data_IF_065691848682
#
_entry.id   IF_065691848682
#
_cell.length_a   1.000
_cell.length_b   1.000
_cell.length_c   1.000
_cell.angle_alpha   90.00
_cell.angle_beta   90.00
_cell.angle_gamma   90.00
#
_symmetry.space_group_name_H-M   'P 1'
#
loop_
_entity.id
_entity.type
_entity.pdbx_description
1 polymer ?
#
# COMPACT_ATOMS: atom_id res chain seq x y z
N UNK A 1 -21.57 51.71 -67.23
CA UNK A 1 -21.89 52.44 -66.07
C UNK A 1 -21.38 51.11 -64.90
N UNK A 2 -19.87 51.17 -64.57
CA UNK A 2 -20.27 50.82 -62.78
C UNK A 2 -20.99 51.56 -61.74
N UNK A 3 -21.11 51.44 -60.56
CA UNK A 3 -20.75 50.10 -59.63
C UNK A 3 -22.19 49.70 -58.51
N UNK A 4 -21.86 48.74 -57.58
CA UNK A 4 -21.72 48.52 -56.30
C UNK A 4 -23.32 48.18 -56.06
N UNK A 5 -23.54 47.06 -55.10
CA UNK A 5 -22.65 46.28 -54.32
C UNK A 5 -23.12 45.03 -53.62
N UNK A 6 -21.98 44.47 -52.95
CA UNK A 6 -22.32 42.83 -52.31
C UNK A 6 -22.57 43.82 -50.83
N UNK A 7 -23.45 42.78 -50.07
CA UNK A 7 -23.51 42.74 -49.06
C UNK A 7 -23.54 41.26 -48.96
N UNK A 8 -22.74 40.81 -48.11
CA UNK A 8 -22.46 39.17 -47.05
C UNK A 8 -23.28 39.25 -46.03
N UNK A 9 -24.10 37.82 -46.59
CA UNK A 9 -24.56 37.35 -45.29
C UNK A 9 -23.85 36.69 -43.83
N UNK A 10 -23.67 37.69 -43.06
CA UNK A 10 -22.93 37.24 -41.50
C UNK A 10 -23.05 36.07 -41.27
N UNK A 11 -22.43 34.64 -41.11
CA UNK A 11 -22.81 33.61 -40.43
C UNK A 11 -22.45 33.98 -38.65
N UNK A 12 -23.56 33.98 -38.47
CA UNK A 12 -23.41 34.09 -36.88
C UNK A 12 -23.07 32.69 -36.29
N UNK A 13 -21.88 33.09 -36.19
CA UNK A 13 -21.12 31.61 -35.47
C UNK A 13 -21.57 31.73 -33.76
N UNK A 14 -22.60 31.53 -33.63
CA UNK A 14 -23.05 31.02 -32.10
C UNK A 14 -22.01 30.25 -31.37
N UNK A 15 -21.11 30.61 -30.67
CA UNK A 15 -19.85 29.73 -29.88
C UNK A 15 -20.58 29.66 -28.62
N UNK A 16 -21.17 28.29 -28.71
CA UNK A 16 -21.68 27.45 -27.97
C UNK A 16 -20.60 27.29 -26.78
N UNK A 17 -19.48 28.18 -26.06
CA UNK A 17 -19.06 27.46 -24.94
C UNK A 17 -19.25 26.18 -23.98
N UNK A 18 -19.21 25.29 -25.10
CA UNK A 18 -18.93 24.43 -24.67
C UNK A 18 -18.45 23.68 -23.28
N UNK A 19 -18.32 23.77 -22.18
CA UNK A 19 -18.08 23.83 -21.00
C UNK A 19 -17.21 22.08 -21.19
N UNK A 20 -16.17 21.54 -22.18
CA UNK A 20 -15.71 20.43 -21.75
C UNK A 20 -16.08 19.92 -20.23
N UNK A 21 -16.86 19.85 -19.97
CA UNK A 21 -16.90 18.92 -18.64
C UNK A 21 -15.74 18.39 -18.36
N UNK A 22 -15.25 18.58 -17.09
CA UNK A 22 -13.91 17.89 -17.22
C UNK A 22 -13.99 16.16 -16.82
N UNK A 23 -13.33 15.64 -17.50
CA UNK A 23 -13.54 13.92 -17.78
C UNK A 23 -12.79 13.67 -15.71
N UNK A 24 -13.96 13.55 -15.31
CA UNK A 24 -13.60 13.00 -14.04
C UNK A 24 -13.24 11.73 -14.12
N UNK A 25 -11.59 11.14 -13.78
CA UNK A 25 -10.60 10.73 -14.36
C UNK A 25 -11.14 9.17 -14.27
N UNK A 26 -10.75 8.10 -15.00
CA UNK A 26 -11.56 6.96 -14.90
C UNK A 26 -10.63 5.98 -13.35
N UNK A 27 -10.45 6.55 -12.68
CA UNK A 27 -9.53 5.92 -11.56
C UNK A 27 -9.97 6.50 -9.97
N UNK A 28 -11.29 7.60 -10.04
CA UNK A 28 -11.62 7.97 -8.45
C UNK A 28 -12.63 7.40 -7.80
N UNK A 29 -11.77 5.90 -7.45
CA UNK A 29 -12.34 4.98 -6.98
C UNK A 29 -11.49 4.24 -6.52
N UNK A 30 -12.33 3.25 -5.46
CA UNK A 30 -11.35 2.33 -4.33
C UNK A 30 -11.18 1.48 -4.82
N UNK A 31 -9.59 1.00 -5.22
CA UNK A 31 -8.82 -0.04 -5.61
C UNK A 31 -8.16 -1.29 -4.76
N UNK A 32 -9.05 -2.34 -5.03
CA UNK A 32 -8.43 -3.44 -3.99
C UNK A 32 -8.12 -4.45 -4.95
N UNK A 33 -6.74 -5.49 -4.42
CA UNK A 33 -6.49 -6.76 -4.83
C UNK A 33 -7.86 -7.35 -5.47
N UNK A 34 -8.17 -7.78 -4.74
CA UNK A 34 -9.51 -8.62 -5.13
C UNK A 34 -10.59 -8.02 -6.31
N UNK A 35 -10.75 -6.55 -6.35
CA UNK A 35 -11.75 -5.80 -6.52
C UNK A 35 -11.10 -5.34 -8.07
N UNK A 36 -10.16 -5.36 -8.36
CA UNK A 36 -9.43 -4.98 -9.48
C UNK A 36 -10.51 -4.80 -10.43
N UNK A 37 -10.54 -3.58 -11.48
CA UNK A 37 -11.82 -2.88 -11.95
C UNK A 37 -13.17 -3.08 -11.77
N UNK A 38 -13.42 -2.79 -10.49
CA UNK A 38 -15.31 -2.79 -10.16
C UNK A 38 -15.03 -1.32 -9.87
N UNK A 39 -16.26 -0.96 -10.46
CA UNK A 39 -16.90 0.42 -10.56
C UNK A 39 -17.71 0.35 -9.42
N UNK A 40 -17.74 1.14 -8.23
CA UNK A 40 -18.51 1.75 -7.57
C UNK A 40 -18.38 0.48 -6.37
N UNK A 41 -19.25 1.18 -5.09
CA UNK A 41 -19.25 0.39 -3.79
C UNK A 41 -20.68 -0.04 -3.91
N UNK A 42 -21.22 -1.76 -3.71
CA UNK A 42 -22.25 -2.07 -3.84
C UNK A 42 -23.37 -2.05 -2.77
N UNK A 43 -22.92 -1.15 -1.52
CA UNK A 43 -24.03 -1.02 -0.37
C UNK A 43 -24.25 -2.15 0.44
N UNK A 44 -23.18 -3.29 0.38
CA UNK A 44 -23.60 -4.79 1.15
C UNK A 44 -23.58 -4.67 2.16
N UNK A 45 -24.34 -5.35 3.22
CA UNK A 45 -24.12 -5.44 4.10
C UNK A 45 -22.93 -6.88 4.41
N UNK A 46 -22.21 -6.79 5.60
CA UNK A 46 -21.24 -7.63 5.52
C UNK A 46 -21.91 -9.30 5.63
N UNK A 47 -21.35 -10.19 4.98
CA UNK A 47 -21.41 -11.99 5.29
C UNK A 47 -20.67 -12.43 6.46
N UNK A 48 -19.82 -11.70 6.68
CA UNK A 48 -18.38 -12.21 7.77
C UNK A 48 -19.78 -11.88 9.13
N UNK A 49 -18.87 -13.21 9.84
CA UNK A 49 -19.57 -13.51 11.06
C UNK A 49 -18.65 -12.69 11.82
N UNK A 50 -18.71 -12.17 13.33
CA UNK A 50 -18.15 -11.52 14.26
C UNK A 50 -18.17 -12.12 15.42
N UNK A 51 -16.88 -12.08 16.38
CA UNK A 51 -17.26 -12.66 17.87
C UNK A 51 -17.83 -12.07 18.62
N UNK A 52 -17.64 -10.27 18.44
CA UNK A 52 -18.60 -9.54 18.90
C UNK A 52 -19.44 -8.76 18.14
N UNK A 53 -20.86 -9.61 18.21
CA UNK A 53 -22.24 -8.90 17.54
C UNK A 53 -22.53 -7.52 16.93
N UNK A 54 -21.61 -6.56 18.07
CA UNK A 54 -21.83 -5.31 17.10
C UNK A 54 -20.69 -4.71 16.41
N UNK A 55 -19.42 -5.58 16.43
CA UNK A 55 -18.48 -5.10 15.21
C UNK A 55 -18.55 -5.26 13.89
N UNK A 56 -18.63 -4.37 12.86
CA UNK A 56 -17.74 -4.71 11.68
C UNK A 56 -16.85 -3.56 11.33
N UNK A 57 -16.70 -4.01 9.68
CA UNK A 57 -15.18 -3.67 9.25
C UNK A 57 -16.19 -2.98 8.19
N UNK A 58 -16.88 -1.61 7.54
CA UNK A 58 -16.95 -1.26 6.46
C UNK A 58 -15.47 -0.37 5.64
N UNK A 59 -16.09 -0.17 4.13
CA UNK A 59 -15.04 0.12 3.31
C UNK A 59 -16.09 1.43 3.27
N UNK A 60 -15.93 2.75 3.26
CA UNK A 60 -15.91 3.76 2.69
C UNK A 60 -15.55 4.31 1.49
N UNK A 61 -15.83 4.93 0.70
CA UNK A 61 -15.33 5.71 -0.47
C UNK A 61 -16.44 6.95 -0.30
N UNK A 62 -15.08 7.86 -0.57
CA UNK A 62 -15.24 9.37 -0.92
C UNK A 62 -15.22 10.19 -1.94
N UNK A 63 -15.63 11.35 -2.30
CA UNK A 63 -15.35 11.81 -3.65
C UNK A 63 -13.81 12.27 -3.70
N UNK A 64 -13.52 12.46 -3.01
CA UNK A 64 -12.15 13.17 -2.62
C UNK A 64 -11.12 12.19 -2.01
N UNK A 65 -9.79 12.44 -2.02
CA UNK A 65 -9.02 11.59 -1.24
C UNK A 65 -9.03 11.92 0.52
N UNK A 66 -9.32 11.11 1.50
CA UNK A 66 -9.17 11.34 2.64
C UNK A 66 -8.29 11.90 3.49
N UNK A 67 -8.62 13.08 4.56
CA UNK A 67 -7.73 14.02 4.88
C UNK A 67 -7.81 13.25 6.11
N UNK A 68 -6.57 14.28 7.24
CA UNK A 68 -6.54 13.86 8.78
C UNK A 68 -7.42 14.67 9.03
N UNK A 69 -8.78 15.32 8.56
CA UNK A 69 -9.90 15.93 8.82
C UNK A 69 -11.07 15.19 8.28
N UNK A 70 -11.03 14.52 7.62
CA UNK A 70 -11.95 12.99 6.99
C UNK A 70 -12.13 11.86 8.40
N UNK A 71 -10.57 11.80 8.85
CA UNK A 71 -10.60 10.56 9.98
C UNK A 71 -11.12 10.98 11.19
N UNK A 72 -10.75 12.24 11.76
CA UNK A 72 -11.34 13.15 12.84
C UNK A 72 -12.90 13.09 12.87
N UNK A 73 -13.12 13.38 11.52
CA UNK A 73 -15.02 13.46 11.27
C UNK A 73 -15.66 12.36 12.03
N UNK A 74 -14.99 10.80 11.07
CA UNK A 74 -15.30 9.87 11.64
C UNK A 74 -15.23 9.04 13.06
N UNK A 75 -13.88 9.31 13.86
CA UNK A 75 -13.86 9.29 14.64
C UNK A 75 -14.50 9.76 15.64
N UNK A 76 -15.10 11.07 15.87
CA UNK A 76 -16.04 12.11 16.67
C UNK A 76 -17.55 11.46 16.23
N UNK A 77 -17.92 10.26 15.04
CA UNK A 77 -19.15 9.45 15.08
C UNK A 77 -18.70 7.90 15.59
N UNK A 78 -17.58 7.60 15.90
CA UNK A 78 -17.32 6.18 16.72
C UNK A 78 -17.21 5.35 15.80
N UNK A 79 -16.29 5.76 14.76
CA UNK A 79 -15.91 5.32 13.48
C UNK A 79 -14.23 5.82 13.40
N UNK A 80 -13.66 4.40 13.75
CA UNK A 80 -11.78 4.34 14.02
C UNK A 80 -11.24 3.53 12.12
N UNK A 81 -10.91 4.34 11.67
CA UNK A 81 -10.01 4.07 10.75
C UNK A 81 -9.26 2.98 10.79
N UNK A 82 -8.95 1.98 10.44
CA UNK A 82 -8.09 1.10 10.36
C UNK A 82 -7.16 0.71 9.62
N UNK A 83 -7.52 1.24 7.86
CA UNK A 83 -6.58 1.20 6.45
C UNK A 83 -7.01 2.17 6.00
N UNK A 84 -6.03 2.83 5.35
CA UNK A 84 -6.92 3.45 3.48
C UNK A 84 -6.77 2.84 2.55
N UNK A 85 -7.42 3.16 1.84
CA UNK A 85 -7.44 2.48 0.55
C UNK A 85 -6.97 3.43 -0.76
N UNK A 86 -6.60 4.70 -0.72
CA UNK A 86 -6.10 4.93 -2.21
C UNK A 86 -6.90 4.85 -3.20
N UNK A 87 -7.48 6.01 -3.88
CA UNK A 87 -7.72 7.02 -3.98
C UNK A 87 -8.45 7.97 -2.84
N UNK A 88 -9.54 7.29 -2.90
CA UNK A 88 -10.86 7.65 -2.42
C UNK A 88 -11.31 7.27 -0.57
N UNK A 89 -10.48 6.09 -0.56
CA UNK A 89 -11.24 4.56 0.51
C UNK A 89 -10.86 4.55 1.56
N UNK A 90 -11.59 4.89 2.20
CA UNK A 90 -11.14 3.88 4.14
C UNK A 90 -11.61 2.85 4.73
N UNK A 91 -11.07 1.92 5.13
CA UNK A 91 -11.77 1.25 6.18
C UNK A 91 -11.96 1.38 7.08
N UNK A 92 -13.33 1.42 7.90
CA UNK A 92 -13.50 1.96 9.04
C UNK A 92 -13.85 0.65 10.02
N UNK A 93 -13.57 0.10 11.23
CA UNK A 93 -14.06 -0.17 12.42
C UNK A 93 -15.03 0.41 13.34
N UNK A 94 -16.35 -0.05 13.28
CA UNK A 94 -17.10 0.17 13.94
C UNK A 94 -17.87 -0.42 14.90
N UNK A 95 -18.22 -0.28 16.25
CA UNK A 95 -18.92 -0.86 17.03
C UNK A 95 -20.00 -0.43 17.21
N UNK A 96 -20.99 -1.07 17.08
CA UNK A 96 -22.61 -1.27 16.86
C UNK A 96 -23.09 -0.37 15.39
N UNK A 97 -24.08 0.64 15.08
CA UNK A 97 -24.61 0.88 14.03
C UNK A 97 -23.84 2.22 13.42
N UNK A 98 -23.42 1.98 12.17
CA UNK A 98 -22.59 3.08 11.65
C UNK A 98 -23.29 4.48 11.99
N UNK A 99 -23.10 5.24 12.18
CA UNK A 99 -24.04 6.68 11.72
C UNK A 99 -22.96 7.03 10.39
N UNK A 100 -23.68 6.47 9.09
CA UNK A 100 -23.33 7.12 8.06
C UNK A 100 -23.85 8.63 7.18
N UNK A 101 -24.94 9.09 7.89
CA UNK A 101 -25.60 10.32 7.54
C UNK A 101 -25.10 11.56 7.89
N UNK A 102 -24.95 12.48 6.58
CA UNK A 102 -24.94 13.52 6.01
C UNK A 102 -22.80 13.59 6.18
N UNK A 103 -22.54 12.25 5.76
CA UNK A 103 -21.24 11.93 5.32
C UNK A 103 -21.64 11.93 3.70
N UNK A 104 -20.55 12.83 2.96
CA UNK A 104 -20.03 12.69 1.79
C UNK A 104 -19.98 11.82 1.19
N UNK A 105 -20.52 11.01 0.82
CA UNK A 105 -19.82 9.35 1.04
C UNK A 105 -20.28 9.15 -0.69
N UNK A 106 -19.31 8.69 -1.88
CA UNK A 106 -19.27 8.27 -2.66
C UNK A 106 -20.12 6.77 -3.03
N UNK A 107 -19.79 5.92 -2.08
CA UNK A 107 -19.99 4.87 -1.26
C UNK A 107 -19.59 4.21 -0.55
N UNK A 108 -20.55 3.10 0.06
CA UNK A 108 -19.88 2.42 0.97
C UNK A 108 -20.10 0.84 1.17
N UNK A 109 -19.50 0.18 1.53
CA UNK A 109 -19.35 -1.67 1.44
C UNK A 109 -19.20 -2.13 2.40
N UNK A 110 -19.26 -3.56 2.98
CA UNK A 110 -18.61 -4.45 3.79
C UNK A 110 -17.57 -4.58 3.13
N UNK A 111 -16.55 -5.50 4.04
CA UNK A 111 -15.54 -6.54 4.02
C UNK A 111 -15.62 -7.39 3.69
N UNK A 112 -16.33 -8.33 2.54
CA UNK A 112 -16.42 -9.67 2.24
C UNK A 112 -15.42 -10.51 2.27
N UNK A 113 -15.84 -11.96 2.57
CA UNK A 113 -14.75 -12.78 2.92
C UNK A 113 -14.28 -13.21 1.28
N UNK A 114 -14.22 -13.05 0.60
CA UNK A 114 -13.73 -12.93 -0.49
C UNK A 114 -12.65 -11.99 -0.98
N UNK A 115 -12.78 -10.78 -0.11
CA UNK A 115 -11.52 -9.74 -0.10
C UNK A 115 -10.86 -9.97 0.47
N UNK A 116 -10.76 -10.54 1.24
CA UNK A 116 -9.93 -11.39 2.13
C UNK A 116 -8.34 -12.04 2.01
N UNK A 117 -8.92 -12.45 0.49
CA UNK A 117 -7.89 -13.66 0.45
C UNK A 117 -7.17 -13.40 -1.03
N UNK A 118 -6.15 -13.27 -0.79
CA UNK A 118 -4.90 -12.96 -1.62
C UNK A 118 -5.10 -13.91 -2.91
N UNK A 119 -5.19 -13.12 -4.15
CA UNK A 119 -5.33 -14.14 -5.46
C UNK A 119 -4.11 -15.09 -5.75
N UNK A 120 -2.92 -14.90 -5.13
CA UNK A 120 -1.77 -15.67 -5.39
C UNK A 120 -2.04 -17.33 -4.26
N UNK A 121 -3.19 -17.63 -3.28
CA UNK A 121 -3.55 -18.77 -2.32
C UNK A 121 -4.59 -19.18 -3.74
N UNK A 122 -5.09 -18.66 -4.99
CA UNK A 122 -5.84 -19.20 -5.80
C UNK A 122 -5.22 -19.43 -6.98
N UNK A 123 -3.60 -18.73 -7.43
CA UNK A 123 -2.93 -18.92 -8.64
C UNK A 123 -2.29 -19.95 -8.96
N UNK A 124 -1.70 -20.42 -6.62
CA UNK A 124 -0.60 -21.70 -7.03
C UNK A 124 -1.69 -22.60 -7.21
N UNK A 125 -2.81 -22.74 -7.53
CA UNK A 125 -3.53 -23.99 -7.47
C UNK A 125 -4.11 -24.16 -9.53
N UNK A 126 -3.24 -23.38 -10.65
CA UNK A 126 -3.90 -23.42 -11.87
C UNK A 126 -3.32 -24.68 -12.60
N UNK A 127 -1.87 -25.18 -12.02
CA UNK A 127 -0.66 -25.49 -13.01
C UNK A 127 -0.80 -26.98 -13.24
N UNK A 128 -1.52 -27.54 -12.24
CA UNK A 128 -0.84 -29.02 -11.70
C UNK A 128 -2.00 -29.75 -10.27
N UNK A 129 -2.88 -30.14 -10.65
CA UNK A 129 -4.04 -31.09 -9.79
C UNK A 129 -4.54 -30.61 -8.61
N UNK A 130 -5.61 -29.39 -8.73
CA UNK A 130 -6.66 -28.93 -7.99
C UNK A 130 -6.71 -29.88 -6.78
N UNK A 131 -7.13 -30.80 -6.57
CA UNK A 131 -7.27 -31.67 -5.64
C UNK A 131 -6.55 -32.25 -4.64
N UNK A 132 -5.25 -32.30 -5.30
CA UNK A 132 -3.62 -32.59 -4.17
C UNK A 132 -3.23 -31.72 -3.09
N UNK A 133 -3.44 -30.00 -3.81
CA UNK A 133 -2.86 -28.96 -2.98
C UNK A 133 -3.51 -28.58 -2.27
N UNK A 134 -5.33 -28.42 -2.14
CA UNK A 134 -5.90 -28.07 -1.08
C UNK A 134 -6.03 -28.94 -0.23
N UNK A 135 -5.44 -30.04 -0.15
CA UNK A 135 -5.37 -30.66 1.26
C UNK A 135 -3.64 -30.59 1.67
N UNK A 136 -3.28 -29.95 1.26
CA UNK A 136 -1.38 -29.52 0.93
C UNK A 136 -1.45 -28.75 2.39
N UNK A 137 -0.97 -29.13 3.40
CA UNK A 137 -0.22 -28.14 4.47
C UNK A 137 0.50 -27.19 3.87
N UNK A 138 0.10 -25.87 4.04
CA UNK A 138 1.26 -24.74 3.55
C UNK A 138 1.58 -23.58 5.07
N UNK A 139 1.75 -22.63 4.58
CA UNK A 139 1.69 -21.17 5.60
C UNK A 139 2.08 -20.38 5.44
N UNK A 140 0.72 -19.71 5.89
CA UNK A 140 0.04 -18.65 5.37
C UNK A 140 0.18 -17.16 6.86
N UNK A 141 0.50 -15.99 6.01
CA UNK A 141 0.13 -15.16 6.86
C UNK A 141 -1.23 -14.41 7.05
N UNK A 142 -1.84 -14.41 8.24
CA UNK A 142 -2.84 -13.82 8.92
C UNK A 142 -3.04 -11.96 9.00
N UNK A 143 -3.31 -11.43 8.56
CA UNK A 143 -3.43 -10.17 9.02
C UNK A 143 -4.96 -9.58 9.81
N UNK A 144 -5.20 -8.77 10.84
CA UNK A 144 -6.12 -8.91 11.23
C UNK A 144 -6.31 -7.49 10.98
N UNK A 145 -7.44 -6.43 11.55
CA UNK A 145 -7.80 -5.52 11.98
C UNK A 145 -6.88 -4.71 13.00
N UNK A 146 -6.17 -3.94 13.02
CA UNK A 146 -5.72 -3.21 14.16
C UNK A 146 -6.45 -2.91 15.60
N UNK A 147 -7.58 -3.05 15.33
CA UNK A 147 -8.25 -2.60 16.39
C UNK A 147 -8.85 -4.34 17.16
N UNK A 148 -8.73 -5.12 16.22
CA UNK A 148 -8.79 -6.36 17.00
C UNK A 148 -7.74 -7.02 18.29
N UNK A 149 -8.18 -6.98 19.35
CA UNK A 149 -7.40 -7.64 20.26
C UNK A 149 -6.60 -8.76 20.27
N UNK A 150 -5.32 -9.25 20.42
CA UNK A 150 -4.34 -9.80 20.26
C UNK A 150 -4.77 -11.19 20.52
N UNK A 151 -5.71 -11.92 22.17
CA UNK A 151 -5.61 -12.71 22.88
C UNK A 151 -7.24 -12.82 21.81
N UNK A 152 -8.25 -12.37 21.06
CA UNK A 152 -9.25 -12.62 19.92
C UNK A 152 -8.75 -13.61 18.55
N UNK A 153 -7.33 -12.70 18.35
CA UNK A 153 -6.76 -13.48 17.15
C UNK A 153 -6.52 -14.56 17.12
N UNK A 154 -5.70 -14.61 18.75
CA UNK A 154 -5.34 -16.05 18.85
C UNK A 154 -6.33 -17.30 19.18
N UNK A 155 -7.01 -16.85 19.84
CA UNK A 155 -8.62 -17.63 19.69
C UNK A 155 -9.47 -17.97 18.60
N UNK A 156 -9.56 -16.61 17.57
CA UNK A 156 -9.78 -17.29 16.29
C UNK A 156 -8.99 -18.19 15.17
N UNK A 157 -7.52 -17.84 15.64
CA UNK A 157 -6.87 -18.59 14.87
C UNK A 157 -6.68 -20.30 15.52
N UNK A 158 -6.72 -20.49 16.48
CA UNK A 158 -7.00 -22.01 16.95
C UNK A 158 -8.10 -22.38 17.30
N UNK A 159 -9.50 -21.68 17.01
CA UNK A 159 -10.60 -22.60 16.33
C UNK A 159 -10.94 -22.97 15.23
N UNK A 160 -10.19 -22.05 14.43
CA UNK A 160 -10.06 -22.72 12.61
C UNK A 160 -9.50 -23.55 12.63
N UNK A 161 -8.90 -24.66 13.53
CA UNK A 161 -8.22 -25.48 13.29
C UNK A 161 -6.66 -25.77 12.42
N UNK A 162 -6.44 -24.65 12.12
CA UNK A 162 -4.88 -24.18 11.91
C UNK A 162 -3.94 -24.32 12.80
N UNK A 163 -2.77 -24.21 12.65
CA UNK A 163 -1.77 -24.19 13.82
C UNK A 163 -1.01 -23.07 13.64
N UNK A 164 -0.88 -22.27 14.75
CA UNK A 164 -0.37 -20.81 15.19
C UNK A 164 1.29 -21.54 15.23
N UNK A 165 1.93 -20.73 14.47
CA UNK A 165 3.86 -20.68 14.37
C UNK A 165 4.40 -19.35 14.51
N UNK A 166 4.11 -19.30 16.13
CA UNK A 166 4.69 -18.01 16.21
C UNK A 166 6.47 -17.48 16.14
N UNK A 167 6.76 -16.32 15.57
CA UNK A 167 7.90 -15.82 15.33
C UNK A 167 7.78 -14.50 15.87
N UNK A 168 9.19 -14.04 16.02
CA UNK A 168 9.40 -13.27 16.51
C UNK A 168 9.36 -11.98 16.47
N UNK A 169 9.78 -12.05 14.92
CA UNK A 169 9.50 -10.61 13.79
C UNK A 169 8.50 -10.35 13.23
N UNK A 170 7.50 -11.18 13.58
CA UNK A 170 5.62 -10.78 13.25
C UNK A 170 5.17 -10.24 14.84
N UNK A 171 5.52 -9.19 14.37
CA UNK A 171 5.22 -7.99 15.34
C UNK A 171 3.78 -7.12 14.88
N UNK A 172 2.73 -6.79 15.82
CA UNK A 172 1.52 -5.87 15.22
C UNK A 172 0.30 -6.73 15.03
N UNK A 173 -0.28 -6.52 13.85
CA UNK A 173 -1.54 -7.42 13.26
C UNK A 173 -1.61 -8.71 12.30
N UNK A 174 -0.59 -9.62 12.63
CA UNK A 174 0.11 -10.49 11.84
C UNK A 174 0.21 -11.70 12.80
N UNK A 175 0.04 -12.92 11.86
CA UNK A 175 -0.16 -14.40 12.55
C UNK A 175 0.66 -15.02 11.39
N UNK A 176 1.50 -16.10 11.53
CA UNK A 176 1.86 -17.16 10.65
C UNK A 176 1.35 -18.40 10.91
N UNK A 177 0.12 -19.08 10.39
CA UNK A 177 -0.14 -19.91 10.17
C UNK A 177 0.28 -21.34 9.80
N UNK A 178 -0.07 -22.22 9.88
CA UNK A 178 0.04 -23.99 9.35
C UNK A 178 -1.43 -24.27 8.85
N UNK A 179 -1.17 -24.75 7.71
CA UNK A 179 -2.76 -25.54 7.32
C UNK A 179 -3.12 -25.80 5.89
N UNK A 180 -4.43 -26.46 5.86
CA UNK A 180 -4.71 -26.46 4.54
C UNK A 180 -5.37 -25.28 3.96
N UNK A 181 -5.30 -24.69 2.57
CA UNK A 181 -5.60 -24.00 2.15
C UNK A 181 -7.52 -23.67 2.31
N UNK A 182 -8.42 -24.90 2.26
CA UNK A 182 -9.63 -25.62 2.89
C UNK A 182 -10.00 -24.54 4.64
N UNK A 183 -9.35 -24.91 4.94
CA UNK A 183 -9.30 -24.46 6.85
C UNK A 183 -8.92 -22.99 6.73
N UNK A 184 -7.94 -22.48 6.05
CA UNK A 184 -7.13 -20.83 5.93
C UNK A 184 -8.53 -20.09 5.43
N UNK A 185 -9.32 -20.57 4.24
CA UNK A 185 -10.33 -20.02 3.79
C UNK A 185 -11.65 -19.26 4.80
N UNK A 186 -11.65 -20.46 6.08
CA UNK A 186 -12.40 -20.16 6.92
C UNK A 186 -12.47 -19.32 8.21
N UNK A 187 -11.24 -18.52 7.79
CA UNK A 187 -10.87 -17.44 8.78
C UNK A 187 -11.19 -16.15 8.13
N UNK A 188 -11.26 -15.95 6.89
CA UNK A 188 -11.79 -15.25 6.04
C UNK A 188 -13.34 -14.71 5.83
N UNK A 189 -13.90 -15.40 6.29
CA UNK A 189 -15.22 -15.43 6.92
C UNK A 189 -15.14 -14.78 8.52
N UNK A 190 -14.53 -14.23 9.04
CA UNK A 190 -14.59 -13.54 10.39
C UNK A 190 -14.45 -12.03 10.04
N UNK A 191 -15.03 -11.66 10.21
CA UNK A 191 -15.17 -9.88 10.20
C UNK A 191 -13.38 -9.35 10.90
N UNK A 192 -12.87 -10.08 12.10
CA UNK A 192 -11.81 -9.32 12.42
C UNK A 192 -10.39 -9.45 11.35
N UNK A 193 -10.02 -10.99 10.66
CA UNK A 193 -9.53 -10.67 9.41
C UNK A 193 -9.78 -9.73 8.74
N UNK A 194 -8.67 -9.16 8.12
CA UNK A 194 -8.46 -7.90 7.43
C UNK A 194 -7.90 -8.82 6.22
N UNK A 195 -6.72 -9.64 5.91
CA UNK A 195 -6.39 -10.16 5.02
C UNK A 195 -5.59 -11.42 5.29
N UNK A 196 -5.62 -12.26 4.64
CA UNK A 196 -4.67 -13.55 4.28
C UNK A 196 -3.57 -13.81 2.63
N UNK A 197 -2.28 -14.08 2.98
CA UNK A 197 -1.36 -14.58 1.38
C UNK A 197 -0.74 -14.99 2.04
N UNK A 198 0.31 -15.80 1.24
CA UNK A 198 1.28 -16.84 1.32
C UNK A 198 2.53 -16.46 2.21
N UNK A 199 2.76 -16.99 2.87
CA UNK A 199 3.74 -16.82 3.70
C UNK A 199 5.29 -16.94 3.00
N UNK A 200 6.40 -16.07 3.30
CA UNK A 200 7.77 -15.94 2.78
C UNK A 200 8.19 -17.39 3.28
N UNK A 201 9.69 -18.35 2.50
CA UNK A 201 10.27 -19.15 2.81
C UNK A 201 11.64 -18.77 4.00
N UNK A 202 11.60 -17.58 4.23
CA UNK A 202 11.97 -16.91 5.06
C UNK A 202 11.16 -16.81 6.68
N UNK A 203 10.13 -16.38 6.71
CA UNK A 203 8.60 -16.59 7.54
C UNK A 203 8.70 -18.14 8.39
N UNK A 204 9.07 -18.99 7.10
CA UNK A 204 8.93 -20.41 7.35
C UNK A 204 9.83 -21.08 7.94
N UNK A 205 11.29 -20.53 7.96
CA UNK A 205 12.11 -21.15 8.23
C UNK A 205 12.80 -20.66 9.46
N UNK A 206 11.75 -18.91 10.17
CA UNK A 206 12.18 -18.60 10.99
C UNK A 206 13.78 -17.40 10.64
N UNK A 207 14.22 -17.09 9.44
CA UNK A 207 15.43 -16.30 9.02
C UNK A 207 14.44 -15.17 9.91
N UNK A 208 15.61 -14.22 10.22
CA UNK A 208 15.21 -13.09 10.64
C UNK A 208 14.66 -11.88 9.88
N UNK A 209 13.54 -11.26 9.86
CA UNK A 209 12.89 -10.31 9.30
C UNK A 209 13.02 -9.21 9.46
N UNK A 210 12.41 -8.07 8.23
CA UNK A 210 12.12 -6.94 9.15
C UNK A 210 10.74 -6.29 7.92
N UNK A 211 9.67 -5.68 8.50
CA UNK A 211 8.67 -5.18 7.93
C UNK A 211 8.93 -4.04 8.12
N UNK A 212 7.97 -3.97 6.71
CA UNK A 212 7.94 -2.28 5.98
C UNK A 212 6.41 -2.27 6.70
N UNK A 213 6.18 -1.04 7.24
CA UNK A 213 4.72 -0.55 7.53
C UNK A 213 3.86 -0.32 6.85
N UNK A 214 4.40 0.00 5.05
CA UNK A 214 3.82 0.06 3.73
C UNK A 214 4.16 2.06 3.55
N UNK A 215 3.56 2.18 2.46
CA UNK A 215 3.74 3.60 2.16
C UNK A 215 2.59 4.34 3.12
N UNK A 216 2.61 5.33 3.67
CA UNK A 216 2.01 6.41 3.78
C UNK A 216 1.60 7.30 3.15
N UNK A 217 -0.09 7.74 3.58
CA UNK A 217 -0.36 8.92 2.94
C UNK A 217 -0.33 9.96 3.72
N UNK A 218 -0.95 10.91 3.71
CA UNK A 218 -1.27 12.12 4.92
C UNK A 218 -2.49 11.35 5.90
N UNK A 219 -3.01 11.11 5.51
CA UNK A 219 -4.21 10.50 6.24
C UNK A 219 -3.92 9.24 7.28
N UNK A 220 -2.97 8.02 6.70
CA UNK A 220 -2.68 7.04 7.70
C UNK A 220 -1.65 6.01 6.52
N UNK A 221 -1.53 4.78 6.85
CA UNK A 221 -1.02 4.14 6.33
C UNK A 221 -2.11 3.39 5.78
N UNK A 222 -1.36 2.56 4.30
CA UNK A 222 -2.48 2.17 3.71
C UNK A 222 -2.49 0.81 3.90
N UNK A 223 -3.38 -0.16 3.45
CA UNK A 223 -3.65 -1.35 3.74
C UNK A 223 -3.28 -2.51 2.65
N UNK A 224 -2.98 -3.58 3.48
CA UNK A 224 -2.08 -4.44 2.42
C UNK A 224 -3.23 -4.98 1.75
N UNK A 225 -4.34 -4.76 1.21
CA UNK A 225 -5.79 -4.98 0.11
C UNK A 225 -4.95 -3.96 -0.56
N UNK A 226 -4.67 -3.37 -0.63
CA UNK A 226 -4.29 -2.23 -1.74
C UNK A 226 -3.02 -2.69 -2.55
N UNK A 227 -2.87 -2.67 -4.07
CA UNK A 227 -2.04 -2.85 -5.37
C UNK A 227 -1.06 -1.97 -5.39
N UNK A 228 -1.62 -0.79 -5.92
CA UNK A 228 -1.36 0.23 -6.81
C UNK A 228 -2.11 1.23 -6.27
N UNK A 229 -1.24 2.80 -6.19
CA UNK A 229 -1.70 3.83 -5.22
C UNK A 229 -1.05 4.88 -6.54
N UNK A 230 -1.92 5.35 -6.12
CA UNK A 230 -1.66 7.01 -7.42
C UNK A 230 -1.94 6.68 -8.85
N UNK A 231 -2.33 7.82 -9.62
CA UNK A 231 -2.19 7.81 -11.17
C UNK A 231 -0.99 7.76 -11.78
N UNK A 232 0.20 7.42 -10.91
CA UNK A 232 1.60 7.79 -11.38
C UNK A 232 1.66 9.55 -11.69
N UNK A 233 3.26 9.06 -11.96
CA UNK A 233 4.29 10.71 -11.69
C UNK A 233 3.32 11.63 -12.66
N UNK A 234 3.74 10.95 -14.11
CA UNK A 234 3.16 11.61 -15.63
C UNK A 234 1.46 11.55 -15.78
N UNK A 235 0.79 11.01 -14.56
CA UNK A 235 -0.84 10.46 -15.11
C UNK A 235 -0.99 9.29 -15.52
N UNK A 236 -2.11 9.27 -15.57
CA UNK A 236 -2.84 7.78 -15.46
C UNK A 236 -2.20 7.17 -17.03
N UNK A 237 -2.08 5.51 -16.99
CA UNK A 237 -1.48 4.92 -17.78
C UNK A 237 -0.51 5.18 -18.98
N UNK A 238 0.48 6.50 -18.34
CA UNK A 238 1.90 6.55 -19.50
C UNK A 238 2.82 6.02 -18.95
N UNK A 239 2.40 5.19 -17.62
CA UNK A 239 3.61 3.89 -17.19
C UNK A 239 5.09 4.93 -17.52
N UNK A 240 5.42 5.66 -17.00
CA UNK A 240 6.78 6.75 -17.40
C UNK A 240 6.95 7.54 -16.68
N UNK A 241 8.19 8.15 -16.00
CA UNK A 241 8.30 9.66 -15.41
C UNK A 241 9.66 9.76 -15.47
N UNK A 242 9.91 11.21 -15.68
CA UNK A 242 11.18 12.20 -15.52
C UNK A 242 11.18 12.55 -13.96
N UNK A 243 11.52 12.06 -12.94
CA UNK A 243 12.07 12.14 -11.57
C UNK A 243 13.28 12.85 -11.42
N UNK A 244 13.50 13.89 -10.38
CA UNK A 244 14.16 14.45 -9.41
C UNK A 244 15.01 13.70 -7.92
N UNK A 245 15.93 13.80 -7.30
CA UNK A 245 15.82 13.05 -6.46
C UNK A 245 16.80 14.21 -5.62
N UNK A 246 16.78 14.32 -4.31
CA UNK A 246 17.65 14.91 -3.24
C UNK A 246 18.49 14.74 -1.86
N UNK A 247 19.16 14.62 -1.30
CA UNK A 247 19.64 13.96 -0.17
C UNK A 247 19.43 15.26 0.92
N UNK A 248 18.67 15.49 1.72
CA UNK A 248 18.22 16.20 2.79
C UNK A 248 19.06 15.71 3.97
N UNK A 249 19.84 16.30 4.70
CA UNK A 249 20.63 16.38 5.90
C UNK A 249 21.94 15.36 5.72
N UNK A 250 22.46 14.50 6.49
CA UNK A 250 23.21 13.34 6.47
C UNK A 250 23.02 11.81 6.89
N UNK A 251 23.78 10.94 6.89
CA UNK A 251 23.53 9.78 6.73
C UNK A 251 24.05 9.02 8.25
N UNK A 252 23.82 8.06 8.50
CA UNK A 252 24.36 7.12 10.10
C UNK A 252 26.17 7.67 10.12
N UNK A 253 25.97 8.54 11.34
CA UNK A 253 27.72 8.32 11.13
C UNK A 253 28.57 7.18 10.75
N UNK A 254 28.54 5.93 11.15
CA UNK A 254 29.07 4.47 10.83
C UNK A 254 29.24 4.81 9.63
N UNK A 255 28.66 5.34 8.72
CA UNK A 255 28.57 5.16 6.81
C UNK A 255 29.10 5.98 6.08
N UNK A 256 29.44 5.68 5.34
CA UNK A 256 30.41 6.77 4.44
C UNK A 256 28.98 7.23 3.66
N UNK A 257 29.24 8.61 3.62
CA UNK A 257 27.91 9.22 2.86
C UNK A 257 27.90 8.93 1.34
N UNK A 258 29.27 9.03 0.72
CA UNK A 258 29.33 8.36 -0.77
C UNK A 258 28.80 7.14 -0.88
N UNK A 259 29.14 6.78 0.11
CA UNK A 259 28.48 4.58 -0.09
C UNK A 259 27.47 4.74 0.27
N UNK A 260 26.36 5.51 0.90
CA UNK A 260 25.16 5.06 1.16
C UNK A 260 24.29 6.08 0.08
N UNK A 261 24.63 6.79 -0.89
CA UNK A 261 24.43 7.57 -1.99
C UNK A 261 24.17 7.09 -2.99
N UNK A 262 25.57 5.45 -2.84
CA UNK A 262 25.72 4.49 -4.35
C UNK A 262 24.90 3.99 -3.71
N UNK A 263 24.41 2.91 -3.09
CA UNK A 263 23.49 1.82 -2.79
C UNK A 263 22.01 2.83 -3.13
N UNK A 264 21.76 3.76 -2.72
CA UNK A 264 20.13 4.39 -3.38
C UNK A 264 20.24 4.28 -4.86
N UNK A 265 21.34 4.85 -4.97
CA UNK A 265 21.19 5.10 -6.56
C UNK A 265 21.08 3.81 -7.21
N UNK A 266 21.70 2.53 -6.94
CA UNK A 266 21.99 1.42 -7.26
C UNK A 266 20.44 0.93 -7.58
N UNK A 267 19.67 1.14 -6.23
CA UNK A 267 18.47 1.11 -6.29
C UNK A 267 17.50 1.72 -7.07
N UNK A 268 17.62 3.07 -7.79
CA UNK A 268 16.85 4.07 -8.34
C UNK A 268 17.45 2.98 -9.97
N UNK A 269 18.43 2.91 -10.29
CA UNK A 269 19.17 1.90 -11.57
C UNK A 269 18.73 0.91 -11.97
N UNK A 270 17.77 0.06 -10.21
CA UNK A 270 17.42 -1.29 -10.86
C UNK A 270 16.24 -1.16 -10.93
N UNK A 271 15.01 -0.01 -10.47
CA UNK A 271 13.86 0.44 -11.27
C UNK A 271 13.88 0.88 -12.73
N UNK A 272 14.92 1.70 -13.08
CA UNK A 272 14.74 1.88 -14.28
C UNK A 272 15.47 1.33 -15.20
N UNK A 273 16.11 0.41 -14.90
CA UNK A 273 16.10 -1.48 -15.70
C UNK A 273 14.84 -2.00 -16.18
N UNK A 274 13.96 -1.91 -15.72
CA UNK A 274 12.59 -2.67 -16.24
C UNK A 274 11.49 -1.93 -16.07
N UNK A 275 11.46 -0.55 -15.37
CA UNK A 275 9.77 0.79 -16.07
C UNK A 275 10.72 1.99 -17.08
N UNK A 276 9.92 2.57 -17.16
CA UNK A 276 10.19 3.76 -17.39
C UNK A 276 10.08 4.85 -17.00
N UNK A 277 11.16 5.00 -15.49
CA UNK A 277 11.64 6.01 -14.86
C UNK A 277 13.56 6.22 -14.90
N UNK A 278 13.50 7.79 -15.14
CA UNK A 278 14.50 8.46 -14.92
C UNK A 278 14.39 8.94 -13.54
N UNK A 279 15.50 9.25 -12.77
CA UNK A 279 16.04 9.67 -11.83
C UNK A 279 17.28 10.56 -12.11
N UNK A 280 17.04 11.77 -11.70
CA UNK A 280 18.50 13.01 -11.94
C UNK A 280 18.20 14.01 -10.68
N UNK A 281 19.31 13.54 -10.18
CA UNK A 281 20.00 14.27 -8.95
C UNK A 281 19.50 15.69 -9.45
N UNK A 282 19.46 16.30 -8.00
CA UNK A 282 19.45 17.79 -7.79
C UNK A 282 19.05 18.69 -6.63
N UNK A 283 19.67 19.55 -6.19
CA UNK A 283 19.82 20.53 -4.92
C UNK A 283 18.84 20.89 -4.30
N UNK A 284 17.43 21.20 -5.52
CA UNK A 284 16.30 21.93 -5.18
C UNK A 284 15.29 20.81 -4.47
N UNK A 285 15.13 20.66 -2.82
CA UNK A 285 14.09 19.99 -2.09
C UNK A 285 12.63 19.98 -2.54
N UNK A 286 12.68 21.72 -3.15
CA UNK A 286 11.16 21.97 -3.24
C UNK A 286 10.71 21.80 -4.71
N UNK A 287 11.68 21.03 -5.95
CA UNK A 287 11.56 20.86 -7.23
C UNK A 287 10.33 19.54 -6.83
N UNK A 288 9.53 20.00 -8.71
CA UNK A 288 8.31 19.40 -8.76
C UNK A 288 8.71 17.82 -8.90
N UNK A 289 8.18 16.78 -8.82
CA UNK A 289 8.34 15.35 -8.69
C UNK A 289 10.20 15.24 -8.33
N UNK A 290 10.23 15.40 -7.31
CA UNK A 290 11.31 15.04 -6.50
C UNK A 290 10.93 14.60 -5.31
N UNK A 291 12.17 13.49 -5.28
CA UNK A 291 12.09 12.39 -4.35
C UNK A 291 12.68 12.85 -3.19
N UNK A 292 13.07 13.59 -1.94
CA UNK A 292 13.90 13.65 -0.87
C UNK A 292 14.19 12.22 -0.12
N UNK A 293 15.33 11.92 -0.31
CA UNK A 293 15.64 11.23 0.99
C UNK A 293 16.55 11.88 1.99
N UNK A 294 15.72 10.89 3.09
CA UNK A 294 16.65 12.13 4.48
C UNK A 294 16.72 10.44 5.84
N UNK A 295 17.58 10.88 6.51
CA UNK A 295 18.04 9.60 7.65
C UNK A 295 17.24 10.86 8.73
N UNK A 296 16.30 10.17 8.97
CA UNK A 296 15.50 10.91 10.35
C UNK A 296 15.87 9.96 11.74
N UNK A 297 15.38 10.43 13.05
CA UNK A 297 15.54 9.55 14.09
C UNK A 297 14.36 9.76 14.49
N UNK A 298 13.36 9.18 15.03
CA UNK A 298 12.18 9.64 15.60
C UNK A 298 11.35 10.36 15.61
N UNK A 299 10.77 11.57 15.89
CA UNK A 299 10.33 12.67 15.23
C UNK A 299 11.10 13.49 14.61
N UNK A 300 11.04 13.31 13.08
CA UNK A 300 11.83 14.06 11.83
C UNK A 300 10.89 14.52 10.84
N UNK A 301 10.06 15.40 11.39
CA UNK A 301 9.28 16.52 10.53
C UNK A 301 8.04 16.07 9.84
N UNK A 302 7.82 14.91 9.96
CA UNK A 302 6.34 14.38 9.18
C UNK A 302 5.46 13.51 10.27
N UNK A 303 4.22 13.84 10.03
CA UNK A 303 3.07 13.07 10.85
C UNK A 303 3.81 11.44 11.62
N UNK A 304 5.04 10.80 11.09
CA UNK A 304 5.29 9.11 11.01
C UNK A 304 6.49 9.04 11.63
N UNK A 305 6.57 9.53 12.89
CA UNK A 305 7.71 9.09 13.95
C UNK A 305 8.30 7.60 14.06
N UNK A 306 9.83 7.64 13.80
CA UNK A 306 10.40 6.64 13.78
C UNK A 306 9.93 5.30 15.08
N UNK A 307 10.36 4.54 16.01
CA UNK A 307 10.50 3.99 16.48
C UNK A 307 11.90 4.00 17.14
N UNK A 308 13.15 4.45 16.82
CA UNK A 308 14.13 3.79 17.55
C UNK A 308 14.91 2.79 16.46
N UNK A 309 15.66 1.86 16.99
CA UNK A 309 15.84 0.82 16.86
C UNK A 309 15.42 -0.46 16.96
N UNK A 310 15.38 -0.82 16.04
CA UNK A 310 14.44 -2.22 15.29
C UNK A 310 12.98 -1.68 15.00
N UNK A 311 12.61 -3.02 14.25
CA UNK A 311 11.35 -2.75 13.35
C UNK A 311 10.92 -1.78 12.49
N UNK A 312 11.08 -0.39 12.78
CA UNK A 312 10.08 0.01 11.07
C UNK A 312 11.99 1.08 10.58
N UNK A 313 12.20 0.23 9.51
CA UNK A 313 13.61 0.70 8.85
C UNK A 313 13.20 1.75 8.02
N UNK A 314 12.00 2.44 7.41
CA UNK A 314 11.87 3.13 6.52
C UNK A 314 10.36 3.17 6.32
N UNK A 315 9.97 4.33 5.90
CA UNK A 315 8.68 4.80 5.18
C UNK A 315 8.92 5.67 3.94
N UNK A 316 7.53 5.23 3.26
CA UNK A 316 7.83 6.39 2.37
C UNK A 316 6.80 6.78 1.74
N UNK A 317 6.65 8.04 1.35
CA UNK A 317 5.03 8.67 0.76
C UNK A 317 5.04 8.31 -0.87
N UNK A 318 3.07 7.74 -0.69
CA UNK A 318 2.91 7.72 -2.51
C UNK A 318 3.26 8.76 -3.37
N UNK A 319 2.94 8.24 -4.44
CA UNK A 319 3.00 9.77 -6.36
C UNK A 319 2.07 10.93 -5.30
N UNK A 320 1.67 11.87 -6.44
CA UNK A 320 0.90 12.62 -6.01
C UNK A 320 -0.06 12.29 -7.02
N UNK A 321 -1.80 11.83 -6.85
CA UNK A 321 -2.46 11.79 -5.63
C UNK A 321 -2.16 10.79 -5.01
N UNK A 322 -2.29 10.28 -3.91
CA UNK A 322 -3.03 11.26 -2.90
C UNK A 322 -2.12 12.01 -2.05
N UNK A 323 -0.64 11.64 -2.00
CA UNK A 323 0.06 12.50 -1.19
C UNK A 323 0.78 13.91 -1.93
N UNK A 324 0.55 14.83 -1.49
CA UNK A 324 0.90 16.74 -2.45
C UNK A 324 2.42 16.88 -2.45
N UNK A 325 2.68 17.34 -3.23
CA UNK A 325 3.83 17.63 -3.69
C UNK A 325 4.53 18.98 -2.59
N UNK A 326 5.62 19.14 -1.75
CA UNK A 326 6.91 18.60 -2.22
C UNK A 326 6.89 16.81 -1.51
N UNK A 327 6.07 16.60 -0.37
CA UNK A 327 6.15 15.06 0.47
C UNK A 327 5.93 14.05 -0.80
N UNK A 328 5.28 14.29 -2.11
CA UNK A 328 5.11 12.67 -2.44
C UNK A 328 6.13 12.25 -3.18
N UNK A 329 6.47 10.74 -3.03
CA UNK A 329 7.34 10.25 -3.16
C UNK A 329 8.09 10.59 -1.86
N UNK A 330 8.62 11.09 -1.30
CA UNK A 330 9.84 11.09 -0.37
C UNK A 330 10.10 10.11 0.48
N UNK A 331 11.37 9.49 0.57
CA UNK A 331 11.89 8.79 1.42
C UNK A 331 12.50 8.82 2.78
N UNK A 332 12.09 8.33 3.91
CA UNK A 332 12.72 8.28 5.07
C UNK A 332 13.35 7.02 5.79
N UNK A 333 14.63 7.08 6.15
CA UNK A 333 15.10 5.77 6.79
C UNK A 333 15.29 6.54 8.20
N UNK A 334 15.06 4.89 9.36
CA UNK A 334 15.52 5.44 10.33
C UNK A 334 17.08 5.50 10.86
N UNK A 335 17.61 6.29 10.87
CA UNK A 335 19.44 7.11 11.67
C UNK A 335 19.25 6.35 13.10
N UNK A 336 18.33 5.54 13.55
CA UNK A 336 18.59 5.05 14.83
C UNK A 336 19.14 3.05 14.63
N UNK A 337 18.75 3.17 13.17
CA UNK A 337 18.85 1.58 12.46
C UNK A 337 20.70 1.20 12.67
N UNK A 338 20.79 -0.14 12.81
CA UNK A 338 22.19 -0.39 12.13
C UNK A 338 22.53 -0.98 11.00
N UNK A 339 21.99 0.22 10.15
CA UNK A 339 22.56 0.31 8.82
C UNK A 339 23.94 -0.70 8.12
N UNK A 340 24.02 -1.69 7.36
CA UNK A 340 24.45 -2.33 6.62
C UNK A 340 25.06 -2.01 4.93
N UNK A 341 26.17 -2.49 4.33
CA UNK A 341 26.18 -2.40 3.01
C UNK A 341 26.31 -3.99 2.62
N UNK A 342 24.74 -4.25 1.53
CA UNK A 342 25.18 -5.53 1.19
C UNK A 342 25.64 -6.75 2.00
N UNK A 343 25.00 -6.45 3.27
CA UNK A 343 24.75 -7.80 4.44
C UNK A 343 23.53 -7.16 5.31
N UNK A 344 22.83 -8.29 5.83
CA UNK A 344 21.90 -8.05 7.04
C UNK A 344 20.76 -7.01 6.77
N UNK A 345 20.79 -6.11 7.41
CA UNK A 345 19.58 -4.37 7.23
C UNK A 345 20.31 -4.11 6.19
N UNK A 346 20.29 -3.89 4.93
CA UNK A 346 21.00 -3.33 4.36
C UNK A 346 20.55 -2.03 3.12
N UNK A 347 21.23 -1.12 2.91
CA UNK A 347 20.28 0.21 2.66
C UNK A 347 19.69 0.16 0.83
N UNK A 348 20.56 -0.92 -0.01
CA UNK A 348 20.38 -1.36 -1.16
C UNK A 348 18.69 -1.93 -1.24
N UNK A 349 18.40 -2.85 -0.43
CA UNK A 349 17.69 -3.45 -0.02
C UNK A 349 16.08 -2.76 -0.22
N UNK A 350 16.12 -2.04 1.01
CA UNK A 350 15.12 -1.12 1.55
C UNK A 350 14.88 0.01 0.64
N UNK A 351 15.91 0.64 0.18
CA UNK A 351 15.44 1.99 -0.78
C UNK A 351 14.91 1.14 -1.84
N UNK A 352 15.26 0.16 -2.56
CA UNK A 352 14.49 -0.79 -3.61
C UNK A 352 13.01 -0.61 -3.54
N UNK A 353 12.76 -1.52 -2.06
CA UNK A 353 11.44 -1.49 -2.05
C UNK A 353 10.38 -0.10 -1.88
N UNK A 354 10.75 0.60 -1.37
CA UNK A 354 11.00 1.80 -1.01
C UNK A 354 10.45 3.04 -1.92
N UNK A 355 11.42 2.80 -3.11
CA UNK A 355 11.27 3.23 -3.99
C UNK A 355 10.42 2.99 -5.03
N UNK A 356 9.99 1.17 -4.63
CA UNK A 356 8.56 1.06 -5.07
C UNK A 356 7.09 1.61 -4.61
N UNK A 357 7.11 1.95 -3.60
CA UNK A 357 6.07 3.01 -3.03
C UNK A 357 6.17 4.06 -3.72
N UNK A 358 7.50 4.94 -4.01
CA UNK A 358 7.56 6.14 -4.14
C UNK A 358 6.73 5.91 -5.76
N UNK A 359 7.17 4.92 -6.47
CA UNK A 359 6.52 5.05 -7.92
C UNK A 359 5.15 4.25 -8.02
N UNK A 360 4.55 4.51 -6.98
CA UNK A 360 3.03 3.83 -6.90
C UNK A 360 2.73 2.58 -6.71
N UNK A 361 3.38 1.80 -6.11
CA UNK A 361 3.56 0.26 -5.67
C UNK A 361 3.22 0.29 -4.64
N UNK A 362 1.66 -0.81 -4.44
CA UNK A 362 1.41 -1.25 -2.90
C UNK A 362 2.28 -2.34 -2.33
N UNK A 363 2.02 -3.36 -1.87
CA UNK A 363 2.44 -4.53 -1.52
C UNK A 363 2.37 -5.68 -2.21
N UNK A 364 3.06 -6.41 -2.49
CA UNK A 364 3.08 -7.53 -3.15
C UNK A 364 2.63 -8.70 -2.53
N UNK A 365 1.75 -9.56 -2.76
CA UNK A 365 1.40 -11.13 -1.97
C UNK A 365 2.63 -12.34 -2.69
N UNK A 366 3.18 -11.77 -3.63
CA UNK A 366 4.24 -13.28 -4.01
C UNK A 366 5.43 -12.70 -2.89
N UNK A 367 5.64 -14.09 -2.42
CA UNK A 367 6.92 -14.06 -1.10
C UNK A 367 7.72 -13.65 -1.71
N UNK A 368 8.25 -13.70 -2.96
CA UNK A 368 9.86 -13.31 -3.40
C UNK A 368 9.88 -12.07 -4.33
N UNK A 369 8.75 -11.59 -4.28
CA UNK A 369 8.93 -10.46 -4.56
C UNK A 369 9.33 -8.90 -3.86
N UNK A 370 10.13 -8.10 -4.49
CA UNK A 370 10.68 -7.06 -3.96
C UNK A 370 9.30 -6.14 -2.57
N UNK A 371 8.58 -6.20 -3.57
CA UNK A 371 7.22 -5.59 -2.84
C UNK A 371 6.35 -6.30 -1.55
N UNK A 372 7.30 -7.49 -1.26
CA UNK A 372 6.63 -8.53 -0.43
C UNK A 372 6.85 -7.62 0.60
N UNK A 373 6.03 -7.22 1.85
CA UNK A 373 5.51 -6.74 2.88
C UNK A 373 6.69 -7.35 4.00
N UNK A 374 7.11 -8.81 4.15
CA UNK A 374 7.98 -9.36 5.44
C UNK A 374 9.43 -9.79 4.42
N UNK A 375 10.51 -9.04 4.76
CA UNK A 375 12.19 -9.11 3.77
C UNK A 375 12.55 -9.80 4.88
N UNK A 376 13.59 -10.70 4.56
CA UNK A 376 14.70 -10.75 4.93
C UNK A 376 15.76 -10.12 5.19
N UNK A 377 16.19 -9.84 6.40
CA UNK A 377 17.45 -8.84 6.75
C UNK A 377 18.28 -10.06 6.16
N UNK A 378 18.65 -10.49 5.02
CA UNK A 378 19.72 -10.91 4.54
C UNK A 378 19.54 -10.57 3.09
N UNK A 379 20.54 -9.83 2.44
CA UNK A 379 20.33 -8.95 1.18
C UNK A 379 21.17 -10.82 -0.27
N UNK A 380 21.51 -11.59 0.35
CA UNK A 380 22.30 -12.86 -0.38
C UNK A 380 20.85 -13.45 -0.92
N UNK A 381 19.99 -13.55 -0.50
CA UNK A 381 18.21 -14.08 -1.07
C UNK A 381 18.33 -13.69 -2.63
N UNK A 382 17.97 -12.45 -2.76
CA UNK A 382 18.12 -11.48 -3.87
C UNK A 382 18.66 -11.79 -4.70
N UNK A 383 20.02 -12.50 -4.94
CA UNK A 383 20.65 -12.47 -6.00
C UNK A 383 20.75 -14.04 -6.61
N UNK A 384 19.95 -15.11 -5.29
CA UNK A 384 19.74 -16.23 -5.86
C UNK A 384 17.89 -16.44 -6.42
N UNK A 385 17.28 -15.60 -6.06
CA UNK A 385 16.25 -15.93 -6.74
C UNK A 385 15.63 -15.36 -8.05
N UNK A 386 16.75 -15.13 -8.90
CA UNK A 386 16.26 -14.60 -10.11
C UNK A 386 15.03 -13.08 -10.53
N UNK A 387 15.30 -11.99 -9.29
CA UNK A 387 14.28 -11.20 -8.32
C UNK A 387 12.66 -10.73 -9.39
N UNK A 388 12.08 -11.19 -9.24
CA UNK A 388 10.84 -10.70 -10.07
C UNK A 388 10.51 -9.49 -9.36
N UNK A 389 10.74 -8.27 -9.71
CA UNK A 389 10.02 -7.00 -8.99
C UNK A 389 8.85 -6.75 -8.22
N UNK A 390 8.12 -7.29 -9.05
CA UNK A 390 6.75 -7.43 -8.76
C UNK A 390 6.02 -8.55 -8.30
#
# INVERSE_FOLDING_TARGET
MAPMGRFGAAFRLTLAVGILGNSMGLWAEVQMKTREGQTGLANRMSRAKSRVETRSHLILDFPEAPTPATARLLAARGMRVVAYLPLTGVIVGVEGAADLRGLNLAGFDALQPEDKLSQELTRAAGDDGRRARVDRLAYFVVEFHGDVPWEERRALVSESGVEIRDHKDLVGDHMLVRGTLAKVRTLAEWDEVAYIFPASGELVTGLPLVGCVGGATEAGQVGQLTQRIGEGWDGVGLNRANLTYSFQGGVPQRLAEAQVQDEIQRAMAAWSGVVQVAFQRTNNTAAAKNINILFGSRDHGDPYPFDGAGKVLAHTFYPAPPNPEPIAGDLHFDNDENWNLGTDIDIFSVALHEIGHALGLGHSDVPNAVMYRKRSANPMVFKRAGGCLT
#
